data_IF_088550981318
#
_entry.id   IF_088550981318
#
_cell.length_a   1.000
_cell.length_b   1.000
_cell.length_c   1.000
_cell.angle_alpha   90.00
_cell.angle_beta   90.00
_cell.angle_gamma   90.00
#
_symmetry.space_group_name_H-M   'P 1'
#
loop_
_entity.id
_entity.type
_entity.pdbx_description
1 polymer ?
#
# COMPACT_ATOMS: atom_id res chain seq x y z
N UNK A 1 17.85 20.82 1.74
CA UNK A 1 17.27 19.70 2.18
C UNK A 1 15.67 19.65 2.22
N UNK A 2 15.48 18.90 0.80
CA UNK A 2 13.79 18.75 0.32
C UNK A 2 13.42 17.30 0.26
N UNK A 3 14.61 16.73 0.50
CA UNK A 3 14.45 14.82 -0.18
C UNK A 3 14.01 14.24 1.23
N UNK A 4 13.40 14.57 2.26
CA UNK A 4 13.01 14.08 3.66
C UNK A 4 11.88 13.78 3.49
N UNK A 5 10.79 15.22 3.42
CA UNK A 5 9.58 15.45 3.23
C UNK A 5 8.97 14.50 2.14
N UNK A 6 9.18 15.05 0.90
CA UNK A 6 8.68 13.92 0.06
C UNK A 6 8.49 12.80 -0.29
N UNK A 7 9.80 11.87 0.92
CA UNK A 7 9.71 10.31 1.32
C UNK A 7 8.21 9.93 2.44
N UNK A 8 8.10 11.16 2.80
CA UNK A 8 7.29 10.96 4.32
C UNK A 8 5.38 10.91 3.32
N UNK A 9 5.37 11.50 2.25
CA UNK A 9 4.25 11.74 1.76
C UNK A 9 3.75 10.52 0.60
N UNK A 10 4.83 9.63 -0.14
CA UNK A 10 5.29 8.49 -0.78
C UNK A 10 3.90 7.73 -0.82
N UNK A 11 3.29 7.35 0.50
CA UNK A 11 3.02 6.35 0.24
C UNK A 11 0.99 6.41 0.30
N UNK A 12 0.37 5.57 -0.36
CA UNK A 12 -1.00 5.37 0.01
C UNK A 12 -1.16 4.72 1.28
N UNK A 13 -1.92 5.57 2.17
CA UNK A 13 -2.33 5.08 3.64
C UNK A 13 -3.81 5.26 3.00
N UNK A 14 -3.84 3.59 3.87
CA UNK A 14 -5.40 3.96 3.67
C UNK A 14 -6.47 4.63 4.86
N UNK A 15 -7.60 5.22 4.12
CA UNK A 15 -8.51 6.63 4.73
C UNK A 15 -9.37 5.92 5.65
N UNK A 16 -9.65 4.45 6.05
CA UNK A 16 -10.11 3.94 6.55
C UNK A 16 -10.22 3.59 8.14
N UNK A 17 -11.25 4.05 8.60
CA UNK A 17 -11.78 3.50 9.92
C UNK A 17 -11.30 2.37 11.06
N UNK A 18 -10.90 2.07 11.96
CA UNK A 18 -10.92 1.45 13.16
C UNK A 18 -12.28 0.62 13.32
N UNK A 19 -12.36 -0.59 12.88
CA UNK A 19 -13.85 -1.07 13.74
C UNK A 19 -13.97 -1.05 15.22
N UNK A 20 -14.58 -0.81 15.69
CA UNK A 20 -14.14 -0.75 16.86
C UNK A 20 -14.16 0.39 18.14
N UNK A 21 -14.56 1.92 17.16
CA UNK A 21 -14.56 2.75 18.47
C UNK A 21 -13.52 3.47 18.59
N UNK A 22 -12.46 3.18 18.36
CA UNK A 22 -11.45 3.87 18.57
C UNK A 22 -10.81 4.78 17.50
N UNK A 23 -10.57 6.22 17.66
CA UNK A 23 -10.75 6.98 16.73
C UNK A 23 -9.44 7.30 15.75
N UNK A 24 -8.59 6.35 15.61
CA UNK A 24 -7.14 5.80 15.09
C UNK A 24 -7.67 5.60 13.89
N UNK A 25 -7.11 6.10 12.47
CA UNK A 25 -7.13 6.06 11.01
C UNK A 25 -6.01 4.55 11.15
N UNK A 26 -6.94 3.75 9.92
CA UNK A 26 -6.09 2.95 9.54
C UNK A 26 -4.58 2.80 8.77
N UNK A 27 -3.65 3.11 9.26
CA UNK A 27 -2.72 3.39 8.70
C UNK A 27 -1.88 2.66 8.07
N UNK A 28 -2.80 1.44 6.98
CA UNK A 28 -2.32 0.39 6.09
C UNK A 28 -1.77 0.78 4.69
N UNK A 29 -1.09 0.54 3.73
CA UNK A 29 -1.20 0.66 2.49
C UNK A 29 -1.95 0.46 1.99
N UNK A 30 -2.47 0.29 0.79
CA UNK A 30 -3.49 0.55 -0.34
C UNK A 30 -2.85 -0.22 -1.15
N UNK A 31 -3.95 -1.25 -1.29
CA UNK A 31 -3.97 -2.25 -2.93
C UNK A 31 -5.03 -2.60 -3.66
N UNK A 32 -4.81 -2.79 -4.59
CA UNK A 32 -5.76 -3.24 -5.83
C UNK A 32 -5.24 -4.66 -6.19
N UNK A 33 -6.67 -4.98 -6.35
CA UNK A 33 -6.44 -6.67 -6.80
C UNK A 33 -6.39 -6.69 -9.03
N UNK A 34 -5.49 -7.46 -8.66
CA UNK A 34 -5.72 -7.45 -10.32
C UNK A 34 -6.72 -8.53 -10.67
N UNK A 35 -6.98 -9.64 -10.02
CA UNK A 35 -7.63 -10.57 -10.14
C UNK A 35 -9.52 -10.23 -10.49
N UNK A 36 -10.04 -9.44 -9.15
CA UNK A 36 -10.76 -8.66 -9.02
C UNK A 36 -11.39 -7.62 -9.39
N UNK A 37 -10.18 -6.32 -9.48
CA UNK A 37 -10.27 -4.77 -9.20
C UNK A 37 -10.56 -4.32 -7.84
N UNK A 38 -10.40 -5.19 -6.99
CA UNK A 38 -11.01 -4.70 -5.50
C UNK A 38 -10.10 -3.76 -4.86
N UNK A 39 -10.60 -2.49 -4.61
CA UNK A 39 -9.26 -1.95 -3.71
C UNK A 39 -9.39 -1.54 -2.33
N UNK A 40 -8.58 -1.88 -1.62
CA UNK A 40 -8.57 -1.59 0.11
C UNK A 40 -7.36 -1.06 0.40
N UNK A 41 -6.98 -1.89 2.07
CA UNK A 41 -5.40 -1.54 2.52
C UNK A 41 -5.55 -3.12 2.89
N UNK A 42 -3.99 -3.52 3.13
CA UNK A 42 -4.27 -4.21 4.22
C UNK A 42 -3.65 -4.20 5.36
N UNK A 43 -3.94 -5.40 6.06
CA UNK A 43 -4.04 -4.48 7.38
C UNK A 43 -3.94 -5.88 7.99
N UNK A 44 -3.07 -6.07 9.54
CA UNK A 44 -2.99 -7.47 10.34
C UNK A 44 -3.62 -8.11 10.61
N UNK A 45 -4.54 -7.52 11.07
CA UNK A 45 -5.87 -8.22 12.34
C UNK A 45 -7.00 -8.01 10.58
N UNK A 46 -7.53 -9.07 10.92
CA UNK A 46 -9.06 -9.11 9.57
C UNK A 46 -9.90 -8.73 10.08
N UNK A 47 -10.72 -7.83 9.51
CA UNK A 47 -11.93 -6.55 9.68
C UNK A 47 -12.08 -6.23 10.42
N UNK A 48 -10.65 -5.40 10.61
CA UNK A 48 -9.98 -4.23 11.51
C UNK A 48 -10.84 -2.82 11.03
N UNK A 49 -10.46 -2.90 10.19
CA UNK A 49 -10.47 -1.26 9.25
C UNK A 49 -12.01 -1.87 8.15
N UNK A 50 -12.51 -0.40 8.23
CA UNK A 50 -13.74 -0.56 6.93
C UNK A 50 -13.18 -0.51 5.63
N UNK A 51 -12.03 -0.11 5.22
CA UNK A 51 -11.79 -0.38 4.31
C UNK A 51 -10.61 -1.12 3.27
N UNK A 52 -10.54 -2.23 4.74
CA UNK A 52 -9.83 -3.46 4.65
C UNK A 52 -10.38 -4.26 3.29
N UNK A 53 -9.57 -4.22 2.32
CA UNK A 53 -9.48 -5.22 0.55
C UNK A 53 -8.51 -6.56 1.27
N UNK A 54 -7.32 -6.54 1.78
CA UNK A 54 -6.50 -7.81 2.21
C UNK A 54 -6.39 -8.07 2.91
N UNK A 55 -5.94 -9.47 3.82
CA UNK A 55 -5.02 -9.79 4.41
C UNK A 55 -3.68 -9.85 4.45
N UNK A 56 -2.96 -10.48 5.60
CA UNK A 56 -1.76 -9.63 5.87
C UNK A 56 -1.10 -11.17 4.82
N UNK A 57 -1.47 -12.01 4.32
CA UNK A 57 -1.11 -12.82 2.91
C UNK A 57 -1.54 -12.50 1.85
N UNK A 58 -1.89 -11.08 2.10
CA UNK A 58 -2.41 -10.92 0.14
C UNK A 58 -3.46 -11.73 -0.02
N UNK A 59 -4.39 -12.66 0.77
CA UNK A 59 -5.26 -12.82 -0.03
C UNK A 59 -6.77 -11.75 -0.02
N UNK A 60 -7.35 -11.51 -0.98
CA UNK A 60 -8.58 -10.32 -1.39
C UNK A 60 -9.66 -10.91 -0.52
N UNK A 61 -10.10 -9.72 0.14
CA UNK A 61 -11.85 -10.35 0.86
C UNK A 61 -13.06 -10.03 0.01
N UNK A 62 -12.86 -9.30 -1.36
CA UNK A 62 -13.62 -9.64 -2.34
C UNK A 62 -13.91 -11.17 -3.05
N UNK A 63 -12.62 -11.48 -4.03
CA UNK A 63 -13.07 -13.01 -4.37
C UNK A 63 -11.82 -13.82 -3.86
N UNK A 64 -11.22 -13.70 -2.71
CA UNK A 64 -10.24 -14.85 -2.06
C UNK A 64 -9.04 -15.08 -2.83
N UNK A 65 -8.97 -14.51 -3.94
CA UNK A 65 -7.28 -14.56 -4.80
C UNK A 65 -6.17 -14.36 -3.94
N UNK A 66 -5.07 -14.70 -4.13
CA UNK A 66 -3.98 -14.79 -2.95
C UNK A 66 -2.94 -14.23 -4.21
N UNK A 67 -2.12 -13.41 -3.49
CA UNK A 67 -0.97 -13.28 -4.44
C UNK A 67 -1.21 -12.13 -5.54
N UNK A 68 -2.46 -12.02 -6.13
CA UNK A 68 -3.01 -11.20 -6.91
C UNK A 68 -2.95 -9.13 -6.28
N UNK A 69 -2.16 -9.02 -6.53
CA UNK A 69 -2.14 -7.42 -5.98
C UNK A 69 -1.32 -6.54 -6.68
N UNK A 70 -1.98 -5.26 -6.45
CA UNK A 70 -0.58 -4.34 -6.74
C UNK A 70 -0.54 -3.21 -6.02
N UNK A 71 0.64 -2.37 -5.56
CA UNK A 71 0.59 -1.51 -5.02
C UNK A 71 -0.12 0.01 -5.43
N UNK A 72 -0.94 0.29 -4.90
CA UNK A 72 -1.59 1.48 -5.35
C UNK A 72 -0.50 2.90 -4.91
N UNK A 73 0.06 3.40 -5.45
CA UNK A 73 0.87 4.80 -4.68
C UNK A 73 -0.40 5.67 -5.14
N UNK A 74 0.04 6.89 -4.28
CA UNK A 74 -0.74 8.06 -4.20
C UNK A 74 -0.94 8.51 -5.04
N UNK A 75 -1.82 8.93 -5.57
CA UNK A 75 -1.90 10.55 -7.34
C UNK A 75 -1.25 11.73 -7.08
N UNK A 76 -0.43 11.25 -5.64
CA UNK A 76 1.20 12.43 -6.29
C UNK A 76 1.58 11.78 -7.46
N UNK A 77 1.43 11.89 -8.40
CA UNK A 77 2.76 11.52 -9.70
C UNK A 77 3.59 10.59 -9.30
N UNK A 78 2.84 9.41 -9.91
CA UNK A 78 3.73 7.99 -9.94
C UNK A 78 5.26 8.56 -10.21
N UNK A 79 6.06 8.52 -9.28
CA UNK A 79 7.98 8.30 -9.47
C UNK A 79 6.89 6.42 -10.07
N UNK A 80 7.61 6.61 -11.38
CA UNK A 80 7.98 5.72 -12.43
C UNK A 80 8.72 4.24 -11.43
N UNK A 81 8.15 3.37 -11.35
CA UNK A 81 9.16 2.17 -11.42
C UNK A 81 10.35 2.72 -11.82
N UNK A 82 11.36 2.69 -10.84
CA UNK A 82 12.86 2.37 -10.67
C UNK A 82 12.84 1.00 -10.75
N UNK A 83 12.74 0.56 -12.03
CA UNK A 83 13.54 -1.39 -11.89
C UNK A 83 15.24 -0.62 -11.40
N UNK A 84 15.58 -1.74 -10.62
CA UNK A 84 16.93 -1.88 -9.82
C UNK A 84 17.61 -1.92 -10.94
N UNK A 85 18.09 -0.76 -11.46
CA UNK A 85 19.08 -0.23 -12.25
C UNK A 85 20.37 -1.06 -11.55
N UNK A 86 20.96 -1.67 -12.12
CA UNK A 86 22.37 -2.26 -11.78
C UNK A 86 23.51 -1.18 -11.83
N UNK A 87 23.26 -0.04 -11.54
CA UNK A 87 24.08 1.44 -11.32
C UNK A 87 24.61 1.40 -10.34
N UNK A 88 24.53 0.54 -9.01
CA UNK A 88 25.25 1.15 -7.66
C UNK A 88 26.81 0.59 -7.41
N UNK A 89 27.48 0.35 -8.77
CA UNK A 89 28.88 -0.07 -8.52
C UNK A 89 29.93 1.19 -9.28
N UNK A 90 29.14 2.28 -9.58
CA UNK A 90 30.20 3.18 -10.41
C UNK A 90 30.60 4.47 -9.31
N UNK A 91 31.02 4.34 -8.03
CA UNK A 91 31.61 5.51 -7.30
C UNK A 91 32.15 4.92 -5.91
N UNK A 92 33.08 4.33 -6.36
CA UNK A 92 34.43 3.78 -5.37
C UNK A 92 35.85 4.84 -5.73
N UNK A 93 35.99 5.34 -6.01
CA UNK A 93 37.35 5.98 -5.89
C UNK A 93 37.77 6.59 -4.28
#
# INVERSE_FOLDING_TARGET
>A
MATYQKLKDDMSVCDGDRIGGYAMACRGQVYRCTACGATGCRQAKDHACTKQAFTVAFKCYACGATGQYEALASNHAASKSAPSTTERLANTD
#
